data_IF_943534037685
#
_entry.id   IF_943534037685
#
_cell.length_a   1.000
_cell.length_b   1.000
_cell.length_c   1.000
_cell.angle_alpha   90.00
_cell.angle_beta   90.00
_cell.angle_gamma   90.00
#
_symmetry.space_group_name_H-M   'P 1'
#
loop_
_entity.id
_entity.type
_entity.pdbx_description
1 polymer ?
#
# COMPACT_ATOMS: atom_id res chain seq x y z
N UNK A 1 12.18 -33.69 -9.56
CA UNK A 1 12.69 -33.14 -10.68
C UNK A 1 11.61 -32.58 -11.56
N UNK A 2 10.66 -33.77 -11.83
CA UNK A 2 9.35 -33.27 -12.78
C UNK A 2 8.09 -32.24 -12.69
N UNK A 3 8.33 -32.44 -10.86
CA UNK A 3 7.36 -31.41 -10.13
C UNK A 3 8.02 -29.79 -10.16
N UNK A 4 9.51 -29.99 -10.96
CA UNK A 4 10.03 -28.60 -10.83
C UNK A 4 9.87 -27.49 -12.07
N UNK A 5 10.29 -29.02 -13.29
CA UNK A 5 10.13 -28.51 -14.72
C UNK A 5 8.74 -28.28 -14.70
N UNK A 6 7.60 -28.64 -14.36
CA UNK A 6 6.37 -28.23 -14.40
C UNK A 6 5.66 -26.80 -14.47
N UNK A 7 6.46 -26.52 -12.40
CA UNK A 7 6.48 -25.52 -12.03
C UNK A 7 7.16 -24.01 -12.78
N UNK A 8 8.28 -24.45 -13.27
CA UNK A 8 9.03 -23.50 -14.11
C UNK A 8 8.51 -23.10 -15.24
N UNK A 9 7.83 -24.15 -16.15
CA UNK A 9 7.46 -23.54 -17.47
C UNK A 9 5.79 -23.06 -17.65
N UNK A 10 4.90 -23.26 -15.65
CA UNK A 10 4.20 -22.72 -15.80
C UNK A 10 4.04 -21.39 -15.52
N UNK A 11 5.24 -20.66 -14.64
CA UNK A 11 5.84 -19.67 -14.35
C UNK A 11 6.17 -18.79 -15.64
N UNK A 12 6.93 -19.12 -15.98
CA UNK A 12 7.12 -18.71 -17.48
C UNK A 12 6.23 -18.18 -18.72
N UNK A 13 4.89 -19.30 -18.99
CA UNK A 13 3.64 -19.06 -19.45
C UNK A 13 2.92 -18.13 -18.84
N UNK A 14 3.03 -17.38 -17.46
CA UNK A 14 1.86 -16.78 -16.89
C UNK A 14 2.77 -15.43 -16.77
N UNK A 15 4.07 -15.53 -16.88
CA UNK A 15 4.80 -14.16 -16.93
C UNK A 15 4.64 -13.89 -18.13
N UNK A 16 5.20 -14.27 -19.32
CA UNK A 16 4.98 -14.07 -20.74
C UNK A 16 3.67 -13.79 -21.49
N UNK A 17 2.54 -14.60 -20.70
CA UNK A 17 1.33 -13.79 -20.72
C UNK A 17 0.71 -12.04 -20.36
N UNK A 18 1.34 -12.12 -19.11
CA UNK A 18 1.66 -10.61 -18.73
C UNK A 18 2.24 -9.55 -19.66
N UNK A 19 3.21 -10.00 -19.72
CA UNK A 19 4.20 -9.22 -21.12
C UNK A 19 3.17 -9.00 -22.34
N UNK A 20 2.43 -10.06 -22.93
CA UNK A 20 1.90 -9.93 -24.05
C UNK A 20 0.72 -8.69 -23.71
N UNK A 21 0.31 -8.41 -22.29
CA UNK A 21 -1.46 -7.94 -21.67
C UNK A 21 -0.15 -5.91 -21.25
N UNK A 22 0.68 -6.29 -21.75
CA UNK A 22 1.82 -4.99 -21.77
C UNK A 22 2.21 -4.31 -20.19
N UNK A 23 2.40 -5.59 -19.71
CA UNK A 23 2.49 -5.66 -18.39
C UNK A 23 4.38 -5.56 -18.07
N UNK A 24 4.55 -4.23 -17.39
CA UNK A 24 6.11 -4.13 -17.12
C UNK A 24 6.65 -5.12 -16.12
N UNK A 25 7.44 -6.31 -16.57
CA UNK A 25 7.88 -7.41 -15.43
C UNK A 25 9.08 -6.93 -15.10
N UNK A 26 9.37 -7.06 -13.87
CA UNK A 26 10.64 -6.17 -13.48
C UNK A 26 11.29 -7.97 -12.63
N UNK A 27 12.28 -7.91 -11.75
CA UNK A 27 13.50 -9.28 -11.74
C UNK A 27 12.65 -9.98 -10.65
N UNK A 28 11.78 -8.68 -9.63
CA UNK A 28 11.55 -8.91 -8.60
C UNK A 28 10.06 -9.54 -8.64
N UNK A 29 9.63 -9.38 -10.13
CA UNK A 29 8.43 -9.93 -9.91
C UNK A 29 8.33 -11.54 -10.66
N UNK A 30 9.38 -12.22 -10.82
CA UNK A 30 9.54 -13.61 -10.98
C UNK A 30 9.99 -14.11 -9.69
N UNK A 31 10.40 -13.80 -8.44
CA UNK A 31 10.24 -14.53 -7.34
C UNK A 31 9.14 -14.49 -6.94
N UNK A 32 8.41 -13.27 -6.74
CA UNK A 32 6.84 -12.91 -6.74
C UNK A 32 6.19 -14.06 -7.47
N UNK A 33 5.97 -14.67 -8.52
CA UNK A 33 5.37 -15.51 -9.25
C UNK A 33 5.86 -17.03 -8.26
N UNK A 34 7.02 -17.42 -8.28
CA UNK A 34 7.12 -18.18 -8.22
C UNK A 34 6.43 -18.72 -6.73
N UNK A 35 6.91 -17.84 -5.74
CA UNK A 35 6.33 -18.05 -4.66
C UNK A 35 4.86 -18.53 -4.25
N UNK A 36 3.85 -17.58 -4.84
CA UNK A 36 2.43 -17.63 -5.31
C UNK A 36 2.68 -18.85 -5.49
N UNK A 37 3.11 -19.29 -6.77
CA UNK A 37 2.34 -20.42 -7.74
C UNK A 37 3.05 -22.05 -6.40
N UNK A 38 3.89 -21.64 -5.80
CA UNK A 38 4.74 -22.50 -5.13
C UNK A 38 3.35 -22.66 -3.87
N UNK A 39 3.09 -21.87 -3.34
CA UNK A 39 2.42 -21.34 -2.01
C UNK A 39 0.83 -22.01 -2.75
N UNK A 40 0.27 -21.53 -3.64
CA UNK A 40 -0.84 -21.84 -4.47
C UNK A 40 -1.19 -22.57 -5.83
N UNK A 41 -1.32 -23.65 -6.15
CA UNK A 41 -0.96 -23.75 -7.28
C UNK A 41 -2.27 -23.27 -8.16
N UNK A 42 -3.43 -23.26 -7.34
CA UNK A 42 -4.65 -22.63 -8.22
C UNK A 42 -4.40 -21.36 -8.77
N UNK A 43 -3.70 -20.06 -8.06
CA UNK A 43 -3.73 -18.83 -8.54
C UNK A 43 -3.17 -18.48 -10.12
N UNK A 44 -4.01 -17.48 -9.96
CA UNK A 44 -4.19 -16.57 -11.00
C UNK A 44 -3.20 -15.34 -11.43
N UNK A 45 -2.13 -15.48 -11.55
CA UNK A 45 -1.01 -14.44 -11.59
C UNK A 45 -1.36 -12.83 -12.48
N UNK A 46 -2.09 -13.41 -13.42
CA UNK A 46 -3.00 -12.16 -14.48
C UNK A 46 -3.89 -11.25 -13.48
N UNK A 47 -4.43 -12.36 -12.00
CA UNK A 47 -5.23 -11.33 -11.65
C UNK A 47 -4.95 -10.68 -10.59
N UNK A 48 -4.12 -10.68 -10.47
CA UNK A 48 -2.94 -10.53 -9.42
C UNK A 48 -2.07 -9.06 -9.88
N UNK A 49 -1.31 -9.36 -10.72
CA UNK A 49 -0.24 -8.71 -11.20
C UNK A 49 -1.06 -7.17 -12.15
N UNK A 50 -2.49 -7.49 -13.24
CA UNK A 50 -3.00 -6.98 -13.44
C UNK A 50 -4.26 -6.22 -12.80
N UNK A 51 -4.09 -6.00 -11.52
CA UNK A 51 -5.05 -5.81 -10.58
C UNK A 51 -4.35 -4.39 -9.95
N UNK A 52 -4.54 -3.12 -10.76
CA UNK A 52 -3.86 -1.77 -10.64
C UNK A 52 -4.85 -0.86 -9.57
N UNK A 53 -3.86 -0.64 -8.32
CA UNK A 53 -4.55 -0.26 -7.70
C UNK A 53 -4.68 1.21 -8.05
N UNK A 54 -3.30 1.87 -8.13
CA UNK A 54 -3.30 2.91 -8.45
C UNK A 54 -1.65 3.48 -9.66
N UNK A 55 -2.06 4.40 -10.12
CA UNK A 55 -0.82 4.73 -11.14
C UNK A 55 -0.03 6.07 -10.24
N UNK A 56 1.17 5.52 -9.65
CA UNK A 56 1.64 7.10 -8.79
C UNK A 56 2.20 8.31 -10.09
N UNK A 57 2.04 9.27 -9.40
CA UNK A 57 2.75 10.46 -10.29
C UNK A 57 3.97 10.07 -11.28
N UNK A 58 5.06 8.96 -10.74
CA UNK A 58 6.13 8.62 -11.70
C UNK A 58 5.79 7.40 -12.29
N UNK A 59 4.28 7.39 -12.69
CA UNK A 59 3.64 6.37 -13.79
C UNK A 59 3.82 4.97 -13.61
N UNK A 60 4.26 4.94 -11.98
CA UNK A 60 4.24 3.02 -11.47
C UNK A 60 3.32 2.75 -11.09
N UNK A 61 2.50 1.23 -11.71
CA UNK A 61 1.44 0.56 -11.02
C UNK A 61 1.64 0.30 -10.03
N UNK A 62 1.21 0.54 -9.14
CA UNK A 62 0.59 0.13 -7.87
C UNK A 62 -0.08 -1.44 -7.90
N UNK A 63 0.50 -2.45 -7.32
CA UNK A 63 -0.79 -4.11 -7.72
C UNK A 63 0.03 -4.84 -6.62
N UNK A 64 -0.80 -6.02 -6.15
CA UNK A 64 -0.32 -6.36 -5.22
C UNK A 64 0.81 -7.29 -6.15
N UNK A 65 1.49 -7.82 -4.91
CA UNK A 65 2.67 -8.63 -4.87
C UNK A 65 2.44 -9.96 -4.29
N UNK A 66 1.05 -10.17 -4.00
CA UNK A 66 1.40 -11.93 -3.00
C UNK A 66 -0.45 -11.56 -2.78
N UNK A 67 -0.64 -13.03 -2.47
CA UNK A 67 -2.33 -13.31 -2.48
C UNK A 67 -2.46 -12.47 -1.10
N UNK A 68 -1.69 -12.51 0.12
CA UNK A 68 -2.61 -11.90 1.07
C UNK A 68 -2.38 -10.34 0.90
N UNK A 69 -1.82 -9.90 -0.18
CA UNK A 69 -2.17 -8.07 -0.41
C UNK A 69 -3.04 -8.43 -1.35
N UNK A 70 -3.83 -8.89 -1.96
CA UNK A 70 -4.37 -8.89 -3.18
C UNK A 70 -5.88 -9.08 -2.14
N UNK A 71 -5.83 -9.64 -1.11
CA UNK A 71 -6.74 -10.70 -0.08
C UNK A 71 -7.12 -9.26 0.80
N UNK A 72 -6.13 -8.24 1.37
CA UNK A 72 -6.26 -7.33 1.55
C UNK A 72 -6.97 -6.09 0.86
N UNK A 73 -6.75 -5.96 -0.47
CA UNK A 73 -7.26 -5.08 -1.78
C UNK A 73 -8.06 -5.05 -1.81
N UNK A 74 -8.61 -6.62 -2.18
CA UNK A 74 -10.00 -6.88 -1.88
C UNK A 74 -11.02 -6.65 -0.99
N UNK A 75 -10.50 -6.87 0.24
CA UNK A 75 -11.44 -6.26 1.50
C UNK A 75 -11.53 -5.10 1.26
N UNK A 76 -11.05 -4.05 1.73
CA UNK A 76 -11.02 -2.09 1.36
C UNK A 76 -12.11 -1.89 0.04
N UNK A 77 -11.97 -3.13 -1.11
CA UNK A 77 -13.14 -2.50 -1.56
C UNK A 77 -14.39 -3.00 -1.43
N UNK A 78 -14.61 -4.32 -0.37
CA UNK A 78 -15.65 -4.37 -0.49
C UNK A 78 -16.26 -4.06 0.81
N UNK A 79 -15.22 -3.69 2.22
CA UNK A 79 -16.18 -3.55 3.00
C UNK A 79 -15.75 -2.06 4.20
N UNK A 80 -16.31 -1.20 4.50
CA UNK A 80 -16.01 0.09 5.34
C UNK A 80 -15.02 -0.26 6.16
N UNK A 81 -14.57 -0.80 6.83
CA UNK A 81 -14.07 -1.19 7.81
C UNK A 81 -13.07 -2.67 7.77
N UNK A 82 -11.84 -2.28 7.70
CA UNK A 82 -10.88 -3.28 7.34
C UNK A 82 -9.41 -3.40 8.46
N UNK A 83 -9.48 -4.67 9.28
CA UNK A 83 -7.70 -4.28 10.06
C UNK A 83 -7.22 -5.07 9.24
N UNK A 84 -5.65 -4.76 8.73
CA UNK A 84 -4.80 -5.35 8.05
C UNK A 84 -3.94 -5.63 9.59
N UNK A 85 -3.91 -7.35 9.77
CA UNK A 85 -2.65 -7.63 10.70
C UNK A 85 -1.43 -8.40 9.87
N UNK A 86 -0.31 -8.47 10.29
CA UNK A 86 0.77 -9.20 9.89
C UNK A 86 2.67 -8.29 10.07
N UNK A 87 3.17 -8.74 9.66
CA UNK A 87 4.60 -8.51 10.12
C UNK A 87 5.02 -7.36 9.33
N UNK A 88 6.05 -6.40 9.91
CA UNK A 88 6.82 -4.89 9.30
C UNK A 88 7.18 -5.00 7.96
N UNK A 89 7.09 -4.22 7.02
CA UNK A 89 7.80 -4.17 5.87
C UNK A 89 6.77 -5.18 4.93
N UNK A 90 5.66 -5.65 5.04
CA UNK A 90 4.34 -6.17 4.01
C UNK A 90 3.48 -5.74 3.49
N UNK A 91 4.12 -4.23 3.87
CA UNK A 91 3.19 -3.42 2.73
C UNK A 91 1.38 -2.92 3.30
N UNK A 92 1.39 -3.25 4.11
CA UNK A 92 0.33 -2.66 4.71
C UNK A 92 -0.32 -1.44 4.87
N UNK A 93 0.45 -0.56 5.12
CA UNK A 93 0.58 1.15 5.17
C UNK A 93 0.63 1.33 4.07
N UNK A 94 1.19 1.15 2.94
CA UNK A 94 1.67 1.82 1.81
C UNK A 94 0.77 1.33 0.41
N UNK A 95 -0.47 0.13 0.62
CA UNK A 95 -1.47 -0.19 0.38
C UNK A 95 -2.81 0.26 0.33
N UNK A 96 -3.03 0.36 2.08
CA UNK A 96 -4.19 1.45 2.62
C UNK A 96 -3.57 2.58 1.98
N UNK A 97 -3.08 3.44 1.57
CA UNK A 97 -2.42 4.52 1.03
C UNK A 97 -3.13 4.84 -0.43
N UNK A 98 -2.08 3.59 -1.04
CA UNK A 98 -3.05 3.24 -2.25
C UNK A 98 -4.36 3.80 -2.74
N UNK A 99 -5.37 2.65 -1.66
CA UNK A 99 -6.25 2.52 -2.09
C UNK A 99 -6.92 3.73 -1.77
N UNK A 100 -6.57 4.64 -0.60
CA UNK A 100 -7.14 5.93 -0.13
C UNK A 100 -7.12 6.89 -1.14
N UNK A 101 -5.86 7.22 -1.59
CA UNK A 101 -5.47 8.03 -2.85
C UNK A 101 -6.53 7.66 -3.78
N UNK A 102 -6.42 6.45 -4.34
CA UNK A 102 -7.21 5.98 -5.61
C UNK A 102 -8.92 6.44 -5.76
N UNK A 103 -9.10 5.76 -4.20
CA UNK A 103 -10.69 6.55 -4.05
C UNK A 103 -10.89 8.00 -4.09
N UNK A 104 -10.02 9.28 -3.34
CA UNK A 104 -9.72 10.38 -3.58
C UNK A 104 -10.01 11.01 -4.82
N UNK A 105 -9.10 10.41 -5.43
CA UNK A 105 -9.06 10.88 -7.45
C UNK A 105 -10.09 10.24 -8.21
N UNK A 106 -11.27 9.46 -8.03
CA UNK A 106 -12.52 9.01 -7.91
C UNK A 106 -13.28 9.85 -7.69
N UNK A 107 -12.83 10.52 -6.67
CA UNK A 107 -14.05 11.72 -5.89
C UNK A 107 -14.97 11.02 -5.18
N UNK A 108 -14.43 9.83 -4.62
CA UNK A 108 -15.45 8.81 -4.02
C UNK A 108 -15.74 8.72 -2.56
N UNK A 109 -14.44 9.16 -2.07
CA UNK A 109 -14.64 10.37 -0.80
C UNK A 109 -13.79 11.72 -1.14
N UNK A 110 -14.62 12.58 -0.10
CA UNK A 110 -13.82 13.81 0.07
C UNK A 110 -12.81 14.67 0.50
N UNK A 111 -12.06 13.15 1.74
CA UNK A 111 -11.02 13.16 2.38
C UNK A 111 -10.78 12.52 2.95
N UNK A 112 -8.87 12.01 3.27
CA UNK A 112 -8.18 11.07 3.96
C UNK A 112 -8.02 11.83 5.06
N UNK A 113 -7.83 10.91 5.82
CA UNK A 113 -7.10 10.93 7.33
C UNK A 113 -6.54 10.25 8.00
N UNK A 114 -5.33 10.58 7.71
CA UNK A 114 -3.96 9.38 8.11
C UNK A 114 -4.04 9.68 9.80
N UNK A 115 -3.93 8.34 9.80
CA UNK A 115 -3.53 8.62 11.91
C UNK A 115 -2.80 7.86 12.33
N UNK A 116 -1.71 7.75 13.03
CA UNK A 116 -1.14 6.93 13.77
C UNK A 116 -0.81 7.36 15.67
N UNK A 117 -0.62 6.48 16.08
CA UNK A 117 -0.37 6.59 17.11
C UNK A 117 1.13 7.60 17.94
N UNK A 118 0.90 8.27 18.52
CA UNK A 118 1.66 9.70 18.78
C UNK A 118 3.22 8.77 19.71
N UNK A 119 3.10 7.69 19.82
CA UNK A 119 3.98 7.17 20.96
C UNK A 119 3.95 5.05 20.37
N UNK A 120 5.04 4.84 20.43
CA UNK A 120 4.92 3.20 20.56
C UNK A 120 4.85 2.82 21.45
N UNK A 121 4.37 1.11 21.44
CA UNK A 121 3.85 0.49 22.81
C UNK A 121 5.53 0.71 23.86
N UNK A 122 5.31 1.39 25.16
CA UNK A 122 6.75 1.41 25.83
C UNK A 122 7.50 2.73 25.65
N UNK A 123 7.32 3.62 24.58
CA UNK A 123 8.08 4.95 24.52
C UNK A 123 7.66 6.01 25.28
N UNK A 124 7.99 7.00 25.72
CA UNK A 124 7.62 8.18 26.47
C UNK A 124 7.81 9.15 26.02
N UNK A 125 6.73 9.90 25.11
CA UNK A 125 6.82 11.66 24.67
C UNK A 125 8.09 12.49 25.40
N UNK A 126 8.24 12.06 26.71
CA UNK A 126 8.90 13.42 27.49
C UNK A 126 11.09 12.96 26.84
N UNK A 127 11.27 12.12 25.95
CA UNK A 127 12.68 11.99 25.61
C UNK A 127 12.87 12.83 24.56
N UNK A 128 11.95 12.83 23.92
CA UNK A 128 12.49 13.74 22.77
C UNK A 128 11.97 15.53 22.51
N UNK A 129 13.59 16.09 21.93
CA UNK A 129 13.16 17.41 22.48
C UNK A 129 12.21 18.24 21.18
N UNK A 130 11.52 19.62 21.92
CA UNK A 130 10.62 20.44 21.33
C UNK A 130 9.22 20.15 21.79
N UNK A 131 8.57 20.89 21.19
CA UNK A 131 7.35 20.86 21.51
C UNK A 131 5.84 19.73 20.77
N UNK A 132 4.94 18.99 21.55
CA UNK A 132 4.49 18.47 21.34
C UNK A 132 4.16 17.83 19.49
N UNK A 133 4.02 18.87 18.86
CA UNK A 133 3.80 18.95 17.64
C UNK A 133 5.32 18.52 16.50
N UNK A 134 6.30 18.87 17.24
CA UNK A 134 7.91 18.23 17.07
C UNK A 134 8.21 16.81 17.48
N UNK A 135 7.53 16.77 18.17
CA UNK A 135 8.00 15.33 19.24
C UNK A 135 6.93 14.39 18.15
N UNK A 136 6.31 14.69 17.41
CA UNK A 136 5.21 13.61 17.25
C UNK A 136 5.39 13.46 14.98
N UNK A 137 6.03 14.73 14.79
CA UNK A 137 6.28 14.56 13.62
C UNK A 137 7.38 13.72 13.17
N UNK A 138 8.36 12.74 13.86
CA UNK A 138 9.25 11.36 13.57
C UNK A 138 7.75 10.25 13.13
N UNK A 139 6.94 10.30 14.14
CA UNK A 139 6.08 9.39 14.19
C UNK A 139 5.31 9.05 12.25
N UNK A 140 4.67 10.74 12.51
CA UNK A 140 4.02 10.61 11.30
C UNK A 140 4.85 11.50 9.89
N UNK A 141 6.42 11.04 10.12
CA UNK A 141 7.06 10.58 8.57
C UNK A 141 6.50 10.02 7.42
N UNK A 142 6.54 8.29 8.04
CA UNK A 142 5.89 7.23 6.86
C UNK A 142 4.74 7.45 6.34
N UNK A 143 4.18 8.17 6.73
CA UNK A 143 2.83 8.40 6.11
C UNK A 143 2.81 9.54 5.26
N UNK A 144 3.74 10.44 5.36
CA UNK A 144 4.21 11.63 4.15
C UNK A 144 4.90 10.92 3.14
N UNK A 145 6.22 9.94 3.33
CA UNK A 145 6.85 9.09 2.59
C UNK A 145 5.93 8.42 1.57
N UNK A 146 4.98 7.51 2.06
CA UNK A 146 4.25 7.23 1.35
C UNK A 146 3.44 7.93 0.83
N UNK A 147 2.71 8.97 0.92
CA UNK A 147 1.72 9.39 -0.03
C UNK A 147 2.88 10.30 -0.84
N UNK A 148 3.97 10.95 -0.46
CA UNK A 148 4.94 11.41 -2.02
C UNK A 148 5.23 10.09 -2.67
N UNK A 149 5.11 9.08 -2.82
CA UNK A 149 5.58 7.83 -3.19
C UNK A 149 4.33 7.89 -4.65
N UNK A 150 3.37 8.30 -4.18
CA UNK A 150 2.06 8.14 -4.72
C UNK A 150 1.62 9.09 -5.46
N UNK A 151 2.31 10.69 -5.37
CA UNK A 151 1.41 11.96 -5.86
C UNK A 151 2.76 13.15 -6.12
N UNK A 152 3.11 13.64 -6.52
CA UNK A 152 3.71 14.85 -6.77
C UNK A 152 4.03 15.64 -5.58
N UNK A 153 5.22 16.13 -4.79
CA UNK A 153 5.36 17.01 -3.44
C UNK A 153 4.35 18.05 -3.80
N UNK A 154 4.26 18.94 -4.54
CA UNK A 154 3.46 20.15 -4.58
C UNK A 154 2.11 19.88 -4.53
N UNK A 155 1.45 18.49 -5.29
CA UNK A 155 0.15 18.18 -5.62
C UNK A 155 -0.47 17.52 -4.34
N UNK A 156 0.71 17.22 -3.35
CA UNK A 156 0.33 16.64 -1.70
C UNK A 156 -0.33 17.70 -1.25
N UNK A 157 1.38 18.51 -1.16
CA UNK A 157 1.28 19.92 -0.22
C UNK A 157 -0.05 20.35 -0.19
N UNK A 158 -0.48 20.82 -1.79
CA UNK A 158 -1.66 21.65 -1.89
C UNK A 158 -2.86 20.79 -1.09
N UNK A 159 -3.19 19.47 -1.08
CA UNK A 159 -4.33 19.11 -0.67
C UNK A 159 -4.10 18.83 1.28
N UNK A 160 -3.03 18.48 1.28
CA UNK A 160 -2.63 18.71 3.31
C UNK A 160 -3.28 20.20 3.61
N UNK A 161 -2.77 21.07 3.01
CA UNK A 161 -3.14 22.71 3.09
C UNK A 161 -4.44 23.13 3.13
N UNK A 162 -5.11 22.77 1.55
CA UNK A 162 -6.50 22.63 1.54
C UNK A 162 -7.34 21.76 2.77
N UNK A 163 -6.65 20.69 3.55
CA UNK A 163 -7.84 19.71 4.48
C UNK A 163 -8.28 18.60 3.97
N UNK A 164 -7.96 19.16 3.03
CA UNK A 164 -8.29 17.12 1.79
C UNK A 164 -7.89 16.06 2.20
N UNK A 165 -6.53 16.06 2.63
CA UNK A 165 -5.54 15.02 3.07
C UNK A 165 -5.24 15.75 4.36
N UNK A 166 -5.44 14.95 5.56
CA UNK A 166 -5.19 15.57 7.35
C UNK A 166 -4.18 14.56 7.42
N UNK A 167 -3.00 14.56 8.25
CA UNK A 167 -2.16 13.82 9.10
C UNK A 167 -1.98 14.23 10.53
N UNK A 168 -2.74 13.53 11.26
CA UNK A 168 -2.87 13.61 12.65
C UNK A 168 -2.15 12.37 13.59
N UNK A 169 -1.74 12.71 14.68
CA UNK A 169 -1.86 11.83 16.03
C UNK A 169 -3.28 11.29 15.99
N UNK A 170 -3.15 10.15 16.67
CA UNK A 170 -4.50 9.32 16.66
C UNK A 170 -5.00 10.19 18.02
N UNK A 171 -4.40 10.28 19.18
CA UNK A 171 -4.90 11.44 20.11
C UNK A 171 -6.25 12.42 19.72
N UNK A 172 -5.77 13.11 18.78
CA UNK A 172 -6.14 14.37 18.32
C UNK A 172 -7.50 13.79 17.48
N UNK A 173 -7.62 13.09 17.61
CA UNK A 173 -9.17 12.02 16.76
C UNK A 173 -9.94 12.07 17.41
N UNK A 174 -9.98 11.82 19.02
CA UNK A 174 -11.18 12.12 20.11
C UNK A 174 -12.11 13.28 19.93
N UNK A 175 -13.50 12.56 19.63
CA UNK A 175 -14.42 13.87 19.58
C UNK A 175 -14.85 14.29 18.29
N UNK A 176 -13.63 13.86 17.45
CA UNK A 176 -14.21 14.13 15.68
C UNK A 176 -15.61 13.23 15.31
N UNK A 177 -16.48 14.00 14.80
CA UNK A 177 -17.45 13.24 14.05
C UNK A 177 -17.52 13.97 12.70
#
# INVERSE_FOLDING_TARGET
>A
EDLDVGLSLRVLNDLYALLKKGYPLYPTDIDYAIRMISDDRSVNLEDIFLDTVYISSRKRAITPKSLAQKRYIDAIRKYDLVIGIGPAGTGKTYLAMAMAVAHLMKQEVERIVLTRPAVEAGEKLGFLPGDIAEKVNPYLRPLYDALHDMMDFDRASKLVERGVIEVAPLAFMRGRT
#
